data_IF_107041395405
#
_entry.id   IF_107041395405
#
_cell.length_a   1.000
_cell.length_b   1.000
_cell.length_c   1.000
_cell.angle_alpha   90.00
_cell.angle_beta   90.00
_cell.angle_gamma   90.00
#
_symmetry.space_group_name_H-M   'P 1'
#
loop_
_entity.id
_entity.type
_entity.pdbx_description
1 polymer ?
#
# COMPACT_ATOMS: atom_id res chain seq x y z
N UNK A 1 62.54 46.40 18.83
CA UNK A 1 63.25 46.59 17.33
C UNK A 1 61.77 46.04 16.69
N UNK A 2 61.64 47.19 15.49
CA UNK A 2 60.91 46.84 13.96
C UNK A 2 61.77 45.98 13.23
N UNK A 3 60.56 44.94 12.96
CA UNK A 3 61.22 43.90 11.46
C UNK A 3 60.59 44.74 10.51
N UNK A 4 60.50 45.42 9.01
CA UNK A 4 59.99 45.63 8.25
C UNK A 4 59.94 44.73 7.18
N UNK A 5 58.98 44.11 6.15
CA UNK A 5 58.69 43.16 5.58
C UNK A 5 58.25 44.05 4.55
N UNK A 6 59.39 43.79 3.25
CA UNK A 6 59.11 44.47 1.81
C UNK A 6 57.85 43.47 1.19
N UNK A 7 57.33 44.02 0.08
CA UNK A 7 56.46 43.14 -0.83
C UNK A 7 57.44 42.84 -2.14
N UNK A 8 57.58 41.98 -2.92
CA UNK A 8 57.73 41.74 -3.71
C UNK A 8 56.95 41.27 -4.81
N UNK A 9 56.74 42.25 -5.85
CA UNK A 9 56.34 42.77 -6.83
C UNK A 9 56.36 41.80 -8.04
N UNK A 10 55.77 40.58 -8.10
CA UNK A 10 55.60 40.18 -8.93
C UNK A 10 55.02 40.40 -10.65
N UNK A 11 56.02 40.66 -11.53
CA UNK A 11 55.32 40.78 -12.86
C UNK A 11 54.88 39.64 -13.74
N UNK A 12 52.84 39.40 -14.05
CA UNK A 12 52.51 38.39 -14.42
C UNK A 12 52.76 38.77 -16.18
N UNK A 13 52.97 38.03 -16.71
CA UNK A 13 53.13 38.81 -18.43
C UNK A 13 51.56 37.74 -19.03
N UNK A 14 51.60 38.37 -19.08
CA UNK A 14 50.03 38.47 -20.39
C UNK A 14 50.12 37.53 -21.15
N UNK A 15 50.42 36.23 -21.70
CA UNK A 15 50.30 35.76 -22.82
C UNK A 15 49.22 36.26 -23.28
N UNK A 16 48.76 36.70 -24.43
CA UNK A 16 47.55 36.76 -25.81
C UNK A 16 47.62 35.70 -26.29
N UNK A 17 45.90 34.68 -25.70
CA UNK A 17 45.82 33.71 -26.81
C UNK A 17 45.24 34.79 -27.68
N UNK A 18 45.43 34.10 -28.62
CA UNK A 18 44.07 34.59 -30.13
C UNK A 18 42.82 33.37 -29.91
N UNK A 19 42.26 34.24 -29.57
CA UNK A 19 40.55 33.36 -29.87
C UNK A 19 40.12 33.66 -31.42
N UNK A 20 40.74 32.03 -31.91
CA UNK A 20 40.22 32.01 -33.02
C UNK A 20 38.06 31.79 -32.92
N UNK A 21 37.41 32.39 -33.11
CA UNK A 21 36.09 32.11 -33.25
C UNK A 21 35.73 31.78 -34.68
N UNK A 22 35.02 30.40 -33.94
CA UNK A 22 34.90 29.59 -34.86
C UNK A 22 33.76 29.81 -34.27
N UNK A 23 32.46 30.25 -35.79
CA UNK A 23 30.97 30.32 -35.32
C UNK A 23 30.57 29.08 -36.14
N UNK A 24 30.16 28.39 -34.89
CA UNK A 24 29.28 27.48 -34.97
C UNK A 24 27.79 28.16 -35.61
N UNK A 25 28.18 28.01 -36.72
CA UNK A 25 26.54 27.95 -36.88
C UNK A 25 25.76 26.41 -36.32
N UNK A 26 25.55 26.46 -34.88
CA UNK A 26 24.78 25.11 -34.94
C UNK A 26 23.21 25.03 -35.20
N UNK A 27 22.73 24.48 -35.74
CA UNK A 27 21.22 24.58 -36.03
C UNK A 27 20.37 23.65 -35.22
N UNK A 28 19.62 24.57 -34.70
CA UNK A 28 19.31 24.37 -33.09
C UNK A 28 17.93 23.11 -33.99
N UNK A 29 18.27 22.00 -34.71
CA UNK A 29 17.59 21.03 -35.00
C UNK A 29 16.42 21.08 -33.68
N UNK A 30 15.50 21.69 -33.49
CA UNK A 30 14.42 21.06 -32.03
C UNK A 30 14.57 20.10 -32.14
N UNK A 31 14.80 18.70 -32.01
CA UNK A 31 14.67 17.65 -31.49
C UNK A 31 13.03 17.29 -31.29
N UNK A 32 12.24 16.84 -32.31
CA UNK A 32 11.54 16.33 -32.25
C UNK A 32 10.15 15.62 -31.09
N UNK A 33 9.67 16.61 -30.89
CA UNK A 33 8.90 17.36 -29.22
C UNK A 33 8.55 15.94 -28.91
N UNK A 34 8.45 14.68 -28.04
CA UNK A 34 7.74 13.65 -28.05
C UNK A 34 5.99 14.11 -27.81
N UNK A 35 5.78 15.22 -27.17
CA UNK A 35 4.31 15.86 -27.55
C UNK A 35 3.31 15.83 -28.42
N UNK A 36 3.81 14.80 -29.62
CA UNK A 36 2.50 14.79 -31.04
C UNK A 36 1.68 13.47 -30.37
N UNK A 37 2.01 12.57 -29.84
CA UNK A 37 1.04 11.78 -28.90
C UNK A 37 0.63 10.75 -27.89
N UNK A 38 0.84 11.98 -27.11
CA UNK A 38 -0.09 12.13 -25.76
C UNK A 38 -1.84 12.19 -25.99
N UNK A 39 -2.27 11.21 -25.08
CA UNK A 39 -3.67 11.28 -24.97
C UNK A 39 -3.90 12.41 -24.73
N UNK A 40 -5.61 12.83 -24.99
CA UNK A 40 -6.43 13.95 -24.73
C UNK A 40 -6.36 13.72 -23.04
N UNK A 41 -7.02 14.93 -22.42
CA UNK A 41 -6.44 15.20 -20.61
C UNK A 41 -7.83 14.37 -20.54
N UNK A 42 -9.10 14.35 -21.00
CA UNK A 42 -10.38 13.79 -21.11
C UNK A 42 -10.09 11.87 -20.95
N UNK A 43 -10.12 11.79 -22.04
CA UNK A 43 -9.65 10.64 -22.06
C UNK A 43 -8.61 9.82 -21.07
N UNK A 44 -7.61 10.75 -20.63
CA UNK A 44 -6.71 10.04 -19.83
C UNK A 44 -7.41 10.30 -18.21
N UNK A 45 -8.36 11.07 -18.07
CA UNK A 45 -9.08 11.57 -16.47
C UNK A 45 -10.67 10.32 -16.63
N UNK A 46 -10.82 9.72 -17.66
CA UNK A 46 -11.46 8.70 -17.66
C UNK A 46 -10.79 7.17 -17.37
N UNK A 47 -10.11 7.16 -17.79
CA UNK A 47 -8.59 5.89 -17.63
C UNK A 47 -8.25 6.03 -16.10
N UNK A 48 -8.04 6.94 -15.36
CA UNK A 48 -7.98 7.42 -14.44
C UNK A 48 -8.64 7.52 -12.99
N UNK A 49 -9.82 7.91 -13.67
CA UNK A 49 -10.88 7.30 -12.56
C UNK A 49 -11.86 6.02 -12.39
N UNK A 50 -11.49 4.82 -13.69
CA UNK A 50 -11.95 4.22 -14.16
C UNK A 50 -10.75 3.02 -13.25
N UNK A 51 -9.45 3.32 -12.95
CA UNK A 51 -8.35 2.66 -11.55
C UNK A 51 -8.60 3.26 -10.23
N UNK A 52 -8.94 4.35 -10.09
CA UNK A 52 -9.28 5.08 -8.98
C UNK A 52 -10.12 4.14 -7.81
N UNK A 53 -9.34 4.24 -6.60
CA UNK A 53 -9.79 3.79 -5.45
C UNK A 53 -10.05 4.01 -4.24
N UNK A 54 -10.87 4.35 -3.19
CA UNK A 54 -10.71 4.83 -2.06
C UNK A 54 -10.43 4.04 -1.22
N UNK A 55 -9.31 4.33 -0.30
CA UNK A 55 -9.21 3.23 0.93
C UNK A 55 -9.59 3.62 1.87
N UNK A 56 -10.46 2.61 2.42
CA UNK A 56 -11.92 2.75 3.58
C UNK A 56 -11.74 1.40 4.50
N UNK A 57 -11.68 2.51 6.03
CA UNK A 57 -11.62 1.71 7.13
C UNK A 57 -13.01 1.80 7.97
N UNK A 58 -13.43 0.17 8.35
CA UNK A 58 -14.67 -0.01 8.83
C UNK A 58 -14.30 -0.26 10.05
N UNK A 59 -14.38 0.77 11.05
CA UNK A 59 -14.27 0.64 12.75
C UNK A 59 -15.35 0.46 13.36
N UNK A 60 -15.28 -0.82 14.31
CA UNK A 60 -16.71 -0.49 15.58
C UNK A 60 -16.96 0.57 16.27
N UNK A 61 -17.56 1.37 16.13
CA UNK A 61 -17.90 2.54 17.48
C UNK A 61 -18.57 2.42 18.67
N UNK A 62 -19.82 1.36 18.54
CA UNK A 62 -20.49 0.94 19.29
C UNK A 62 -21.21 -0.79 19.33
N UNK A 63 -21.80 -1.14 20.62
CA UNK A 63 -22.39 -2.73 20.73
C UNK A 63 -23.01 -2.93 20.27
N UNK A 64 -23.81 -2.08 19.86
CA UNK A 64 -25.00 -2.34 18.36
C UNK A 64 -24.39 -3.32 17.13
N UNK A 65 -25.27 -4.11 16.53
CA UNK A 65 -24.65 -4.52 15.02
C UNK A 65 -24.12 -3.86 14.31
N UNK A 66 -24.43 -2.60 14.24
CA UNK A 66 -24.89 -1.41 12.83
C UNK A 66 -23.74 -0.56 13.43
N UNK A 67 -23.12 -0.45 14.40
CA UNK A 67 -22.29 0.51 15.17
C UNK A 67 -21.42 0.65 14.26
N UNK A 68 -20.95 1.06 13.09
CA UNK A 68 -19.90 1.06 12.47
C UNK A 68 -19.70 2.53 12.01
N UNK A 69 -17.88 2.80 12.09
CA UNK A 69 -17.64 3.63 11.13
C UNK A 69 -16.97 3.81 10.27
N UNK A 70 -16.95 5.21 9.38
CA UNK A 70 -16.44 4.40 7.84
C UNK A 70 -14.94 5.84 7.47
N UNK A 71 -14.14 5.33 7.56
CA UNK A 71 -12.72 5.97 7.36
C UNK A 71 -12.08 5.98 6.36
N UNK A 72 -11.89 7.27 5.87
CA UNK A 72 -11.35 7.26 4.58
C UNK A 72 -9.75 7.70 4.80
N UNK A 73 -9.02 6.56 4.59
CA UNK A 73 -7.46 6.62 4.87
C UNK A 73 -6.66 7.04 3.35
N UNK A 74 -7.23 7.37 2.49
CA UNK A 74 -6.36 7.81 1.20
C UNK A 74 -6.83 7.44 -0.03
N UNK A 75 -5.97 7.24 -0.80
CA UNK A 75 -6.34 7.07 -2.58
C UNK A 75 -5.46 6.09 -2.67
N UNK A 76 -5.89 4.94 -3.57
CA UNK A 76 -5.17 3.84 -4.06
C UNK A 76 -5.15 3.66 -5.38
N UNK A 77 -4.54 3.31 -6.52
CA UNK A 77 -4.97 3.04 -7.57
C UNK A 77 -4.00 1.89 -8.61
N UNK A 78 -5.21 1.21 -9.55
CA UNK A 78 -4.59 -0.43 -10.06
C UNK A 78 -3.81 -0.23 -11.26
N UNK A 79 -2.70 -1.25 -10.63
CA UNK A 79 -1.23 -1.79 -11.53
C UNK A 79 -1.34 -2.84 -12.00
N UNK A 80 -2.24 -3.91 -11.85
CA UNK A 80 -1.93 -4.94 -11.70
C UNK A 80 -3.50 -6.02 -11.49
N UNK A 81 -3.31 -7.23 -11.58
CA UNK A 81 -4.66 -7.80 -11.93
C UNK A 81 -5.72 -7.60 -10.78
N UNK A 82 -4.68 -7.79 -9.46
CA UNK A 82 -4.92 -7.87 -7.80
C UNK A 82 -4.04 -6.87 -7.37
N UNK A 83 -3.84 -5.48 -7.74
CA UNK A 83 -2.75 -4.88 -7.09
C UNK A 83 -2.80 -3.53 -7.26
N UNK A 84 -3.46 -2.96 -5.87
CA UNK A 84 -3.45 -1.68 -5.76
C UNK A 84 -2.01 -0.77 -5.20
N UNK A 85 -1.88 -0.35 -5.81
CA UNK A 85 -0.56 1.06 -5.66
C UNK A 85 -1.67 2.21 -5.04
N UNK A 86 -0.41 2.70 -3.71
CA UNK A 86 -0.77 3.86 -3.12
C UNK A 86 0.73 4.32 -2.26
N UNK A 87 0.32 5.25 -0.79
CA UNK A 87 1.39 5.73 0.00
C UNK A 87 1.87 4.17 0.57
N UNK A 88 2.94 4.64 0.94
CA UNK A 88 3.85 3.53 2.23
C UNK A 88 3.42 3.71 3.46
N UNK A 89 2.99 5.22 3.48
CA UNK A 89 2.18 5.95 4.98
C UNK A 89 0.75 5.17 5.23
N UNK A 90 0.21 4.91 4.28
CA UNK A 90 -1.56 4.68 4.21
C UNK A 90 -1.26 3.02 3.85
N UNK A 91 -0.49 2.72 3.92
CA UNK A 91 -0.22 0.91 4.06
C UNK A 91 0.31 0.74 5.52
N UNK A 92 1.41 1.55 5.99
CA UNK A 92 2.21 1.45 7.57
C UNK A 92 1.29 1.69 8.40
N UNK A 93 -0.04 2.66 8.21
CA UNK A 93 -0.92 2.75 9.43
C UNK A 93 -2.07 1.85 9.66
N UNK A 94 -1.85 0.77 8.76
CA UNK A 94 -2.25 -0.94 9.25
C UNK A 94 -1.68 -1.72 10.10
N UNK A 95 0.15 -1.18 10.25
CA UNK A 95 0.97 -2.20 10.94
C UNK A 95 0.77 -1.30 12.41
N UNK A 96 0.12 -2.54 12.87
CA UNK A 96 -0.12 -2.20 14.24
C UNK A 96 -1.54 -1.63 14.61
N UNK A 97 -2.69 -1.62 14.29
CA UNK A 97 -3.98 -1.86 14.17
C UNK A 97 -4.44 -2.60 15.47
N UNK A 98 -3.77 -3.29 16.45
CA UNK A 98 -3.84 -3.69 17.41
C UNK A 98 -4.88 -3.36 18.32
N UNK A 99 -4.99 -1.52 18.39
CA UNK A 99 -5.21 -0.57 19.77
C UNK A 99 -6.91 -0.15 19.31
N UNK A 100 -7.22 -0.53 17.54
CA UNK A 100 -8.33 -0.23 16.97
C UNK A 100 -9.10 -1.46 17.01
N UNK A 101 -10.58 -1.04 16.82
CA UNK A 101 -11.56 -2.11 16.64
C UNK A 101 -11.71 -2.14 15.15
N UNK A 102 -10.88 -2.77 14.33
CA UNK A 102 -10.89 -2.78 12.93
C UNK A 102 -11.73 -3.81 12.45
N UNK A 103 -12.27 -3.92 12.04
CA UNK A 103 -13.43 -5.21 11.44
C UNK A 103 -13.39 -5.25 9.92
N UNK A 104 -13.18 -4.80 9.13
CA UNK A 104 -12.84 -4.85 8.09
C UNK A 104 -12.04 -3.42 6.98
N UNK A 105 -11.42 -3.86 5.82
CA UNK A 105 -10.52 -2.70 5.06
C UNK A 105 -10.60 -3.22 3.92
N UNK A 106 -11.16 -1.98 2.86
CA UNK A 106 -11.50 -2.43 1.56
C UNK A 106 -11.13 -0.88 0.81
N UNK A 107 -11.10 -1.20 -0.40
CA UNK A 107 -10.86 -0.74 -1.63
C UNK A 107 -12.38 -0.17 -2.55
N UNK A 108 -12.96 1.23 -2.19
CA UNK A 108 -13.82 1.46 -3.08
C UNK A 108 -13.98 2.42 -4.31
N UNK A 109 -14.38 1.59 -5.45
CA UNK A 109 -13.77 2.37 -6.79
C UNK A 109 -14.70 3.67 -7.08
N UNK A 110 -14.19 4.35 -7.78
CA UNK A 110 -14.36 5.50 -8.31
C UNK A 110 -15.73 4.94 -9.34
N UNK A 111 -16.74 6.41 -9.49
CA UNK A 111 -17.84 6.12 -10.52
C UNK A 111 -18.54 4.90 -10.42
N UNK A 112 -17.93 3.88 -9.54
CA UNK A 112 -18.98 2.47 -10.10
C UNK A 112 -19.55 2.07 -8.50
N UNK A 113 -18.37 2.56 -7.45
CA UNK A 113 -19.01 2.30 -5.80
C UNK A 113 -18.71 0.56 -5.51
N UNK A 114 -18.15 -0.01 -6.66
CA UNK A 114 -17.71 -1.39 -6.21
C UNK A 114 -16.36 -1.95 -5.45
N UNK A 115 -16.60 -2.35 -4.69
CA UNK A 115 -16.24 -2.97 -3.16
C UNK A 115 -14.85 -3.99 -3.27
N UNK A 116 -13.64 -3.45 -3.45
CA UNK A 116 -12.87 -4.59 -3.28
C UNK A 116 -12.28 -4.98 -1.85
N UNK A 117 -12.03 -6.11 -1.02
CA UNK A 117 -11.29 -6.71 -0.42
C UNK A 117 -9.68 -6.55 -0.77
N UNK A 118 -9.49 -5.59 0.40
CA UNK A 118 -7.96 -5.48 0.88
C UNK A 118 -7.34 -6.81 1.66
N UNK A 119 -6.45 -7.63 1.40
CA UNK A 119 -6.18 -9.06 1.82
C UNK A 119 -4.79 -8.51 2.06
N UNK A 120 -3.52 -7.52 1.82
CA UNK A 120 -2.35 -7.68 2.20
C UNK A 120 -2.00 -6.40 2.08
N UNK A 121 -1.12 -5.57 2.88
CA UNK A 121 -0.62 -4.42 2.45
C UNK A 121 0.84 -4.67 2.47
N UNK A 122 1.43 -3.92 1.57
CA UNK A 122 3.18 -4.16 1.85
C UNK A 122 3.40 -2.66 1.77
N UNK A 123 4.33 -2.77 2.40
CA UNK A 123 5.70 -1.41 2.17
C UNK A 123 6.68 -1.22 2.01
N UNK A 124 6.82 -0.35 1.05
CA UNK A 124 8.83 -0.41 0.68
C UNK A 124 9.33 -0.45 1.84
N UNK A 125 10.44 -1.48 1.26
CA UNK A 125 11.46 -2.00 3.03
C UNK A 125 12.21 -0.32 2.78
N UNK A 126 12.47 0.38 1.88
CA UNK A 126 13.39 1.49 2.13
C UNK A 126 12.92 2.45 2.88
N UNK A 127 11.14 2.47 2.96
CA UNK A 127 10.67 3.37 3.41
C UNK A 127 10.29 3.89 5.35
N UNK A 128 10.88 5.03 5.55
CA UNK A 128 11.79 5.36 6.87
C UNK A 128 10.51 5.74 7.83
N UNK A 129 9.54 6.59 7.16
CA UNK A 129 8.17 7.20 8.11
C UNK A 129 8.52 8.43 7.67
N UNK A 130 9.37 8.65 6.92
CA UNK A 130 9.40 9.94 6.32
C UNK A 130 9.17 9.87 4.48
N UNK A 131 8.40 10.77 3.99
CA UNK A 131 7.47 10.91 3.05
C UNK A 131 8.23 11.42 2.17
N UNK A 132 9.26 12.47 2.50
CA UNK A 132 9.83 12.96 2.00
C UNK A 132 11.41 13.31 1.41
N UNK A 133 11.45 11.78 2.15
CA UNK A 133 12.91 11.58 2.35
C UNK A 133 13.36 10.27 1.98
N UNK A 134 12.46 9.22 1.84
CA UNK A 134 12.14 7.88 1.38
C UNK A 134 11.16 7.91 0.50
N UNK A 135 11.48 6.55 0.21
CA UNK A 135 10.44 5.78 -1.15
C UNK A 135 8.62 5.83 -0.04
N UNK A 136 7.84 6.64 0.06
CA UNK A 136 6.91 6.59 0.25
C UNK A 136 5.81 5.82 -0.86
N UNK A 137 5.87 4.49 -0.97
CA UNK A 137 5.14 3.70 -2.07
C UNK A 137 4.86 2.27 -1.19
N UNK A 138 3.48 2.33 -1.36
CA UNK A 138 2.94 1.26 -0.80
C UNK A 138 2.39 0.48 -1.63
N UNK A 139 1.87 -0.74 -1.51
CA UNK A 139 0.66 -1.79 -2.68
C UNK A 139 -0.16 -2.27 -1.21
N UNK A 140 -1.20 -2.69 -1.95
CA UNK A 140 -2.46 -3.56 -1.68
C UNK A 140 -2.91 -4.77 -2.41
N UNK A 141 -2.47 -6.25 -1.91
CA UNK A 141 -3.22 -6.81 -3.19
C UNK A 141 -4.85 -7.25 -2.63
N UNK A 142 -5.57 -7.32 -3.49
CA UNK A 142 -7.07 -8.01 -3.13
C UNK A 142 -7.90 -9.24 -3.57
N UNK A 143 -8.92 -9.59 -3.30
CA UNK A 143 -9.53 -10.80 -3.31
C UNK A 143 -10.25 -10.52 -4.77
N UNK A 144 -10.45 -9.49 -5.15
CA UNK A 144 -11.35 -9.49 -6.76
C UNK A 144 -10.45 -9.01 -7.66
N UNK A 145 -11.02 -9.28 -9.09
CA UNK A 145 -9.74 -8.84 -9.97
C UNK A 145 -10.47 -7.35 -10.63
N UNK A 146 -9.39 -6.19 -10.46
CA UNK A 146 -9.30 -4.97 -10.67
C UNK A 146 -9.61 -5.39 -12.42
N UNK A 147 -10.88 -3.88 -12.75
CA UNK A 147 -11.35 -3.94 -14.10
C UNK A 147 -10.92 -3.45 -14.86
N UNK A 148 -9.90 -2.18 -14.29
CA UNK A 148 -9.18 -0.99 -14.80
C UNK A 148 -8.31 -0.56 -14.38
N UNK A 149 -6.63 -0.72 -14.80
CA UNK A 149 -5.30 -0.33 -14.58
C UNK A 149 -4.27 0.25 -15.40
N UNK A 150 -3.61 1.27 -14.88
CA UNK A 150 -3.00 1.59 -15.29
C UNK A 150 -1.75 1.47 -15.35
N UNK A 151 -0.65 2.17 -16.97
CA UNK A 151 0.93 1.97 -17.17
C UNK A 151 1.57 2.46 -16.57
N UNK A 152 2.23 2.08 -15.67
CA UNK A 152 3.83 2.63 -15.00
C UNK A 152 4.25 3.54 -16.17
N UNK A 153 4.92 4.18 -16.33
CA UNK A 153 6.32 4.97 -17.38
C UNK A 153 7.65 4.20 -17.33
N UNK A 154 8.11 4.34 -18.46
CA UNK A 154 9.28 3.40 -18.65
C UNK A 154 10.18 4.11 -18.01
N UNK A 155 11.31 3.95 -17.69
CA UNK A 155 12.93 4.42 -17.65
C UNK A 155 12.91 6.03 -18.42
N UNK A 156 12.92 5.81 -19.53
CA UNK A 156 13.30 6.93 -20.84
C UNK A 156 12.06 7.91 -20.41
N UNK A 157 10.46 7.73 -19.95
CA UNK A 157 9.57 8.54 -20.25
C UNK A 157 9.55 9.11 -18.87
N UNK A 158 10.17 8.33 -17.84
CA UNK A 158 10.55 9.23 -16.28
C UNK A 158 11.60 10.19 -16.75
N UNK A 159 13.08 10.02 -17.49
CA UNK A 159 13.78 10.63 -17.21
C UNK A 159 13.75 11.77 -17.93
N UNK A 160 12.64 12.09 -18.89
CA UNK A 160 12.27 13.03 -19.75
C UNK A 160 11.02 13.87 -19.04
N UNK A 161 11.39 13.86 -17.86
CA UNK A 161 10.28 14.62 -17.01
C UNK A 161 11.03 15.91 -16.77
N UNK A 162 10.45 17.41 -16.88
CA UNK A 162 10.92 18.04 -17.21
C UNK A 162 9.67 19.27 -16.08
N UNK A 163 10.41 20.39 -15.79
CA UNK A 163 9.81 21.77 -15.10
C UNK A 163 8.64 22.47 -16.26
N UNK A 164 7.46 22.58 -15.52
CA UNK A 164 6.06 22.83 -16.32
C UNK A 164 5.54 21.62 -17.43
N UNK A 165 6.24 20.40 -17.13
CA UNK A 165 5.24 19.52 -17.78
C UNK A 165 3.69 19.35 -16.87
N UNK A 166 2.88 18.86 -17.78
CA UNK A 166 1.08 18.79 -17.58
C UNK A 166 1.36 17.87 -16.46
N UNK A 167 0.77 17.38 -15.17
CA UNK A 167 -0.09 16.46 -14.82
C UNK A 167 -1.20 16.64 -13.98
N UNK A 168 -1.82 15.40 -14.44
CA UNK A 168 -3.05 14.47 -13.97
C UNK A 168 -2.88 13.74 -12.63
N UNK A 169 -4.14 14.41 -11.64
CA UNK A 169 -4.60 13.41 -10.60
C UNK A 169 -5.97 13.19 -10.72
N UNK A 170 -6.50 11.90 -9.94
CA UNK A 170 -7.42 11.80 -9.63
C UNK A 170 -7.55 10.85 -8.18
N UNK A 171 -7.80 11.80 -7.48
CA UNK A 171 -8.22 10.82 -6.24
C UNK A 171 -8.95 11.38 -5.29
N UNK A 172 -9.44 11.15 -3.82
CA UNK A 172 -10.55 11.69 -2.96
C UNK A 172 -9.98 12.41 -1.77
N UNK A 173 -10.21 13.92 -2.46
CA UNK A 173 -9.57 14.99 -1.33
C UNK A 173 -10.44 14.69 0.31
N UNK A 174 -10.04 14.69 1.20
CA UNK A 174 -10.33 14.48 2.29
C UNK A 174 -11.55 15.84 2.66
N UNK A 175 -11.37 16.70 2.36
CA UNK A 175 -12.32 18.15 2.39
C UNK A 175 -13.68 17.86 1.72
N UNK A 176 -13.27 17.10 0.68
CA UNK A 176 -14.81 16.44 -0.03
C UNK A 176 -15.51 15.35 0.73
N UNK A 177 -14.13 14.37 1.20
CA UNK A 177 -15.03 13.17 1.97
C UNK A 177 -16.03 13.85 3.54
N UNK A 178 -15.35 14.72 3.87
CA UNK A 178 -16.06 15.59 5.19
C UNK A 178 -17.24 15.62 4.79
N UNK A 179 -17.46 16.02 3.43
CA UNK A 179 -19.22 16.62 3.11
C UNK A 179 -19.90 15.25 2.62
N UNK A 180 -18.97 14.27 1.77
CA UNK A 180 -20.02 13.07 1.33
C UNK A 180 -18.91 12.04 2.14
N UNK A 181 -19.47 11.03 3.08
CA UNK A 181 -18.82 9.89 3.45
C UNK A 181 -19.21 8.60 2.41
N UNK A 182 -18.12 8.08 2.50
CA UNK A 182 -17.85 6.98 1.54
C UNK A 182 -18.36 5.76 2.17
N UNK A 183 -19.38 5.19 2.30
CA UNK A 183 -19.93 3.72 2.97
C UNK A 183 -19.93 2.56 2.21
N UNK A 184 -18.76 2.15 1.88
CA UNK A 184 -19.07 0.77 1.18
C UNK A 184 -20.31 -0.10 0.32
N UNK A 185 -20.51 -0.37 -0.90
CA UNK A 185 -21.48 -0.91 -0.90
C UNK A 185 -22.77 -0.05 -1.12
N UNK A 186 -22.50 1.00 -0.17
CA UNK A 186 -23.47 1.94 -0.42
C UNK A 186 -23.86 3.36 -1.11
N UNK A 187 -22.34 3.96 -1.04
CA UNK A 187 -21.90 5.31 -1.80
C UNK A 187 -21.39 4.52 -3.21
N UNK A 188 -21.35 5.69 -4.12
CA UNK A 188 -21.11 5.35 -5.55
C UNK A 188 -20.02 6.58 -5.27
N UNK A 189 -18.56 6.53 -4.83
CA UNK A 189 -17.92 8.12 -4.64
C UNK A 189 -17.68 8.24 -5.81
N UNK A 190 -16.54 9.71 -5.82
CA UNK A 190 -16.44 10.14 -7.39
C UNK A 190 -15.14 10.95 -7.35
N UNK A 191 -13.98 10.56 -7.63
CA UNK A 191 -12.79 11.12 -7.25
C UNK A 191 -13.04 12.41 -7.61
N UNK A 192 -12.16 13.24 -7.39
CA UNK A 192 -11.76 14.53 -7.60
C UNK A 192 -10.62 14.86 -8.74
N UNK A 193 -10.93 15.20 -10.27
CA UNK A 193 -10.05 15.15 -11.14
C UNK A 193 -9.04 16.57 -10.44
N UNK A 194 -7.99 16.69 -10.74
CA UNK A 194 -7.21 17.99 -11.09
C UNK A 194 -5.87 17.83 -12.05
N UNK A 195 -5.30 19.18 -11.65
CA UNK A 195 -4.56 19.02 -13.19
C UNK A 195 -3.61 19.83 -11.85
N UNK A 196 -2.30 20.27 -13.10
CA UNK A 196 -1.21 21.28 -12.25
C UNK A 196 0.17 20.67 -13.31
N UNK A 197 1.53 21.31 -12.83
CA UNK A 197 2.94 21.52 -13.30
C UNK A 197 3.50 20.87 -12.08
N UNK A 198 4.44 20.10 -12.65
CA UNK A 198 5.65 20.24 -12.08
C UNK A 198 6.41 21.33 -12.46
N UNK A 199 6.25 21.65 -11.07
CA UNK A 199 7.40 23.34 -9.95
C UNK A 199 8.89 23.01 -9.97
N UNK A 200 8.87 21.76 -9.30
CA UNK A 200 10.61 21.60 -9.17
C UNK A 200 11.27 20.10 -9.00
N UNK A 201 11.96 19.14 -9.30
CA UNK A 201 12.54 18.01 -9.37
C UNK A 201 13.21 17.82 -8.42
N UNK A 202 13.01 16.96 -7.31
CA UNK A 202 14.38 17.00 -6.49
C UNK A 202 14.49 14.92 -6.20
N UNK A 203 15.43 15.57 -5.42
CA UNK A 203 16.47 14.06 -5.07
C UNK A 203 16.27 14.08 -3.30
N UNK A 204 16.29 12.55 -2.51
CA UNK A 204 16.11 12.25 -1.07
C UNK A 204 17.07 12.86 -0.50
N UNK A 205 18.50 12.77 -1.27
CA UNK A 205 19.42 12.89 -0.58
C UNK A 205 19.88 15.13 -1.46
N UNK A 206 19.66 15.90 -0.14
CA UNK A 206 20.01 17.37 -0.42
C UNK A 206 21.09 17.67 -0.49
N UNK A 207 22.19 17.26 -0.83
CA UNK A 207 23.68 17.09 -1.10
C UNK A 207 23.49 16.91 -2.43
N UNK A 208 22.90 16.00 -3.22
CA UNK A 208 22.69 16.05 -4.24
C UNK A 208 22.35 17.01 -5.34
N UNK A 209 23.06 17.15 -7.02
CA UNK A 209 22.99 18.02 -7.99
C UNK A 209 21.39 17.03 -8.37
N UNK A 210 20.53 17.87 -8.36
CA UNK A 210 18.99 16.79 -9.17
C UNK A 210 20.08 16.89 -10.90
N UNK A 211 19.04 15.88 -11.25
CA UNK A 211 19.94 15.55 -12.68
C UNK A 211 18.38 14.41 -12.74
N UNK A 212 18.22 14.55 -14.37
CA UNK A 212 17.06 13.73 -14.62
C UNK A 212 16.77 12.17 -14.23
N UNK A 213 18.35 11.10 -14.57
CA UNK A 213 18.32 10.12 -13.75
C UNK A 213 18.08 10.20 -12.24
N UNK A 214 18.76 10.76 -11.47
CA UNK A 214 18.39 11.12 -9.74
C UNK A 214 17.14 11.35 -9.13
N UNK A 215 16.01 12.02 -10.08
CA UNK A 215 14.78 12.29 -9.50
C UNK A 215 14.00 11.35 -8.61
N UNK A 216 13.81 11.54 -7.47
CA UNK A 216 13.22 10.77 -6.97
C UNK A 216 12.11 11.12 -6.01
N UNK A 217 11.82 12.79 -6.30
CA UNK A 217 10.20 13.56 -5.61
C UNK A 217 10.12 14.44 -6.62
N UNK A 218 8.58 14.34 -7.74
CA UNK A 218 8.51 15.88 -8.08
C UNK A 218 7.51 16.59 -7.27
N UNK A 219 7.22 17.79 -7.30
CA UNK A 219 7.09 19.05 -6.91
C UNK A 219 5.65 19.25 -7.46
N UNK A 220 4.98 19.40 -7.65
CA UNK A 220 3.90 20.09 -8.38
C UNK A 220 2.94 21.20 -7.70
N UNK A 221 2.22 22.02 -8.36
CA UNK A 221 0.94 23.03 -7.68
C UNK A 221 -0.47 22.23 -7.88
N UNK A 222 -0.92 20.95 -8.40
CA UNK A 222 -2.29 20.65 -8.12
C UNK A 222 -2.63 20.86 -6.58
N UNK A 223 -4.04 21.30 -6.31
CA UNK A 223 -4.71 21.71 -5.23
C UNK A 223 -4.96 20.76 -4.81
N UNK A 224 -4.54 19.75 -3.48
CA UNK A 224 -4.64 18.63 -3.25
C UNK A 224 -4.58 18.79 -1.27
N UNK A 225 -5.67 17.69 -0.89
CA UNK A 225 -6.00 17.54 0.55
C UNK A 225 -5.44 16.32 0.94
N UNK A 226 -6.05 16.15 2.14
CA UNK A 226 -5.13 14.72 2.54
C UNK A 226 -6.19 13.75 2.50
N UNK A 227 -5.80 12.56 2.35
CA UNK A 227 -7.29 11.79 1.16
C UNK A 227 -6.28 11.13 -0.34
N UNK A 228 -6.32 12.67 -0.80
CA UNK A 228 -5.67 12.26 -1.92
C UNK A 228 -4.35 11.90 -1.81
N UNK A 229 -3.64 11.34 -1.19
CA UNK A 229 -2.36 10.34 -0.70
C UNK A 229 -2.57 9.60 -1.44
N UNK A 230 -1.40 9.05 -2.15
CA UNK A 230 -1.38 7.49 -2.90
C UNK A 230 -2.70 7.59 -4.19
N UNK A 231 -3.16 8.64 -4.73
CA UNK A 231 -3.62 8.96 -6.53
C UNK A 231 -2.28 8.92 -6.88
N UNK A 232 -2.52 8.13 -8.13
CA UNK A 232 -2.13 8.67 -9.21
C UNK A 232 -1.20 10.12 -10.05
N UNK A 233 -0.28 10.35 -9.75
CA UNK A 233 -0.10 11.14 -10.73
C UNK A 233 0.47 10.35 -12.16
N UNK A 234 -0.22 11.43 -13.29
CA UNK A 234 -0.28 10.57 -14.51
C UNK A 234 0.33 11.81 -15.50
N UNK A 235 1.35 11.92 -16.31
CA UNK A 235 1.90 12.25 -17.64
C UNK A 235 1.63 11.63 -19.16
N UNK A 236 0.85 12.37 -19.73
CA UNK A 236 0.63 11.30 -21.32
C UNK A 236 0.06 10.24 -21.07
N UNK A 237 -1.15 10.01 -20.24
CA UNK A 237 -1.64 8.31 -19.84
C UNK A 237 -0.74 7.86 -19.48
N UNK A 238 0.19 7.66 -18.66
CA UNK A 238 0.90 6.65 -17.96
C UNK A 238 1.48 7.39 -16.60
N UNK A 239 1.60 6.52 -15.21
CA UNK A 239 1.87 7.03 -14.21
C UNK A 239 3.42 7.31 -13.76
N UNK A 240 3.85 8.53 -13.74
CA UNK A 240 4.56 9.18 -13.46
C UNK A 240 5.27 9.10 -12.16
N UNK A 241 4.50 9.38 -10.98
CA UNK A 241 4.90 9.58 -9.58
C UNK A 241 3.18 8.90 -8.82
N UNK A 242 3.39 8.63 -7.56
CA UNK A 242 2.59 8.78 -6.63
C UNK A 242 2.26 9.95 -5.73
N UNK A 243 1.22 10.66 -5.98
CA UNK A 243 1.22 11.48 -5.05
C UNK A 243 1.24 11.39 -3.42
N UNK A 244 1.52 12.57 -2.72
CA UNK A 244 1.94 12.57 -1.73
C UNK A 244 1.62 13.95 -1.36
N UNK A 245 0.05 14.27 -0.30
CA UNK A 245 -0.21 15.17 0.06
C UNK A 245 0.91 15.84 1.01
N UNK A 246 1.73 15.16 1.10
CA UNK A 246 3.26 15.90 1.15
C UNK A 246 2.77 17.49 1.96
N UNK A 247 2.87 17.24 3.95
CA UNK A 247 3.73 18.22 4.78
C UNK A 247 2.33 18.05 5.54
N UNK A 248 0.91 17.23 5.56
CA UNK A 248 -0.10 17.37 6.68
C UNK A 248 0.07 16.33 7.46
N UNK A 249 0.44 16.20 8.61
CA UNK A 249 0.23 14.67 9.33
C UNK A 249 -1.04 14.60 10.12
N UNK A 250 -1.81 13.36 9.85
CA UNK A 250 -3.09 13.04 9.72
C UNK A 250 -2.68 12.55 11.07
N UNK A 251 -3.72 13.34 12.04
CA UNK A 251 -4.18 12.80 13.56
C UNK A 251 -4.90 12.80 13.80
N UNK A 252 -5.25 10.84 13.41
CA UNK A 252 -6.17 10.55 14.46
C UNK A 252 -6.24 10.31 15.96
N UNK A 253 -7.00 11.48 16.58
CA UNK A 253 -7.83 11.67 18.01
C UNK A 253 -8.95 10.85 18.03
N UNK A 254 -9.00 10.32 19.39
CA UNK A 254 -10.34 10.42 20.13
C UNK A 254 -10.93 11.84 20.77
N UNK A 255 -11.77 12.59 21.04
CA UNK A 255 -11.92 13.60 21.33
C UNK A 255 -12.50 13.59 23.07
N UNK A 256 -12.47 14.41 23.73
CA UNK A 256 -13.25 13.83 24.93
C UNK A 256 -14.54 13.34 25.38
N UNK A 257 -15.08 13.20 24.09
CA UNK A 257 -16.89 12.69 24.52
C UNK A 257 -16.82 10.71 23.59
N UNK A 258 -15.12 10.43 23.31
CA UNK A 258 -15.12 9.52 22.77
C UNK A 258 -15.46 9.43 21.03
N UNK A 259 -15.24 10.15 20.14
CA UNK A 259 -15.78 10.71 19.00
C UNK A 259 -14.22 10.34 18.27
N UNK A 260 -14.39 9.65 17.22
CA UNK A 260 -12.98 10.08 16.50
C UNK A 260 -12.89 11.28 16.13
N UNK A 261 -11.92 12.29 15.78
CA UNK A 261 -11.61 13.70 15.12
C UNK A 261 -10.17 13.75 14.21
N UNK A 262 -10.21 13.83 13.03
CA UNK A 262 -9.20 13.54 12.45
C UNK A 262 -8.76 15.25 12.31
N UNK A 263 -7.57 16.01 12.21
CA UNK A 263 -6.76 17.15 12.49
C UNK A 263 -5.63 17.11 11.30
N UNK A 264 -5.65 18.19 9.83
CA UNK A 264 -5.25 18.31 9.01
C UNK A 264 -4.74 19.48 8.84
N UNK A 265 -2.86 19.88 9.25
CA UNK A 265 -2.79 21.40 8.96
C UNK A 265 -1.64 21.25 7.24
N UNK A 266 -2.98 22.52 6.47
CA UNK A 266 -2.08 22.11 5.01
C UNK A 266 -0.96 23.10 5.03
N UNK A 267 -0.38 22.69 4.35
CA UNK A 267 0.96 23.66 3.37
C UNK A 267 0.63 24.28 2.29
N UNK A 268 1.10 25.50 1.95
CA UNK A 268 0.63 26.20 1.00
C UNK A 268 1.29 25.35 -0.40
N UNK A 269 0.02 25.08 -1.43
CA UNK A 269 0.18 24.85 -2.79
C UNK A 269 0.97 24.20 -3.51
N UNK A 270 2.24 23.72 -2.42
CA UNK A 270 3.70 23.14 -3.23
C UNK A 270 3.24 21.47 -2.73
N UNK A 271 2.55 20.50 -3.36
CA UNK A 271 2.73 19.41 -3.07
C UNK A 271 3.80 18.42 -3.67
N UNK A 272 3.80 17.22 -3.37
CA UNK A 272 4.65 16.05 -3.82
C UNK A 272 4.36 14.99 -4.24
N UNK A 273 5.18 14.68 -5.15
CA UNK A 273 4.92 12.66 -5.98
C UNK A 273 6.16 11.95 -5.56
N UNK A 274 6.20 10.81 -5.04
CA UNK A 274 7.39 9.94 -5.02
C UNK A 274 7.29 9.51 -6.43
N UNK A 275 8.62 9.57 -7.34
CA UNK A 275 8.88 9.12 -8.48
C UNK A 275 8.66 7.81 -9.20
N UNK A 276 8.00 7.14 -9.50
CA UNK A 276 7.62 5.82 -10.34
C UNK A 276 8.55 5.01 -10.92
N UNK A 277 9.53 4.89 -10.54
CA UNK A 277 10.91 4.58 -10.10
C UNK A 277 10.55 3.79 -8.96
N UNK A 278 10.30 3.88 -8.10
CA UNK A 278 10.29 3.41 -6.53
C UNK A 278 8.88 2.49 -6.59
N UNK A 279 7.61 3.06 -7.35
CA UNK A 279 6.89 1.96 -8.15
C UNK A 279 6.90 1.01 -8.29
N UNK A 280 7.75 0.69 -9.61
CA UNK A 280 8.24 0.18 -10.21
C UNK A 280 9.39 -1.13 -9.55
N UNK A 281 10.22 -0.55 -8.61
CA UNK A 281 11.38 -0.96 -7.67
C UNK A 281 10.25 -2.12 -6.83
N UNK A 282 8.96 -1.47 -6.05
CA UNK A 282 7.88 -2.32 -5.10
C UNK A 282 7.72 -3.09 -6.12
N UNK A 283 7.53 -2.83 -6.82
CA UNK A 283 6.30 -4.02 -8.15
C UNK A 283 7.29 -5.33 -8.08
N UNK A 284 8.53 -4.98 -8.43
CA UNK A 284 9.76 -6.05 -8.74
C UNK A 284 9.72 -6.53 -7.66
N UNK A 285 10.21 -6.54 -6.68
CA UNK A 285 10.22 -6.36 -5.21
C UNK A 285 9.15 -7.52 -4.72
N UNK A 286 7.56 -6.90 -5.12
CA UNK A 286 7.02 -7.65 -5.12
C UNK A 286 6.48 -9.26 -5.54
N UNK A 287 6.96 -8.88 -7.00
CA UNK A 287 7.01 -10.22 -7.96
C UNK A 287 8.39 -11.79 -7.19
N UNK A 288 9.28 -10.95 -6.98
CA UNK A 288 10.12 -11.56 -6.45
C UNK A 288 10.34 -11.89 -5.18
N UNK A 289 8.73 -11.63 -4.11
CA UNK A 289 8.36 -12.01 -3.00
C UNK A 289 9.35 -11.73 -1.81
N UNK A 290 10.24 -10.41 -2.33
CA UNK A 290 11.83 -9.86 -1.18
C UNK A 290 10.85 -8.35 -0.55
N UNK A 291 9.57 -8.49 -0.56
CA UNK A 291 8.95 -6.97 0.31
C UNK A 291 8.11 -8.08 1.04
N UNK A 292 7.87 -7.47 2.37
CA UNK A 292 7.17 -7.91 3.53
C UNK A 292 5.89 -7.55 3.26
N UNK A 293 4.85 -8.42 3.71
CA UNK A 293 3.58 -7.42 4.29
C UNK A 293 2.95 -7.85 5.52
N UNK A 294 1.86 -7.48 5.90
CA UNK A 294 0.95 -7.76 6.98
C UNK A 294 -0.30 -8.07 6.42
N UNK A 295 -1.21 -8.86 7.10
CA UNK A 295 -2.70 -9.33 6.58
C UNK A 295 -3.30 -8.45 7.40
N UNK A 296 -4.68 -8.17 6.26
CA UNK A 296 -5.44 -7.61 6.39
C UNK A 296 -6.30 -7.85 7.47
N UNK A 297 -7.51 -7.36 8.16
CA UNK A 297 -8.74 -8.55 8.80
C UNK A 297 -9.74 -9.21 7.39
N UNK A 298 -10.01 -10.08 7.89
CA UNK A 298 -10.53 -10.70 6.44
C UNK A 298 -12.32 -9.50 6.45
N UNK A 299 -12.52 -9.40 5.77
CA UNK A 299 -13.66 -9.10 5.29
C UNK A 299 -14.98 -9.96 6.27
N UNK A 300 -15.81 -8.52 7.32
CA UNK A 300 -16.66 -9.37 7.99
C UNK A 300 -17.82 -10.03 7.01
N UNK A 301 -17.72 -11.20 7.89
CA UNK A 301 -19.03 -11.95 7.17
C UNK A 301 -19.85 -11.10 7.99
N UNK A 302 -20.77 -10.82 6.96
CA UNK A 302 -22.22 -10.54 7.90
C UNK A 302 -23.12 -11.37 7.74
N UNK A 303 -23.15 -12.53 8.93
CA UNK A 303 -24.18 -13.92 8.92
C UNK A 303 -25.08 -13.78 8.00
N UNK A 304 -25.25 -13.63 7.15
CA UNK A 304 -26.05 -14.38 6.43
C UNK A 304 -27.64 -13.15 6.75
N UNK A 305 -27.14 -11.85 6.33
CA UNK A 305 -28.64 -11.12 6.21
C UNK A 305 -29.32 -11.04 5.10
N UNK A 306 -30.46 -12.14 4.85
CA UNK A 306 -31.16 -12.09 4.03
C UNK A 306 -31.43 -11.74 2.94
N UNK A 307 -30.82 -11.20 1.70
CA UNK A 307 -30.94 -10.11 1.00
C UNK A 307 -31.59 -11.40 -0.15
N UNK A 308 -32.82 -11.25 -0.28
CA UNK A 308 -33.16 -11.54 -1.06
C UNK A 308 -32.96 -11.22 -2.48
N UNK A 309 -31.90 -12.07 -3.63
CA UNK A 309 -31.82 -11.59 -4.47
C UNK A 309 -31.21 -13.00 -5.04
N UNK A 310 -31.46 -13.83 -5.46
CA UNK A 310 -31.69 -14.60 -6.54
C UNK A 310 -30.51 -15.12 -7.01
N UNK A 311 -29.58 -15.72 -6.29
CA UNK A 311 -28.45 -16.84 -6.45
C UNK A 311 -28.02 -17.30 -5.41
N UNK A 312 -28.52 -19.11 -5.47
CA UNK A 312 -28.68 -19.92 -4.53
C UNK A 312 -27.39 -20.44 -4.55
N UNK A 313 -26.18 -19.55 -3.85
CA UNK A 313 -24.87 -20.55 -3.64
C UNK A 313 -24.82 -20.42 -2.37
N UNK A 314 -25.23 -22.31 -1.86
CA UNK A 314 -25.37 -22.86 -0.75
C UNK A 314 -24.23 -22.27 0.03
N UNK A 315 -24.69 -21.84 1.90
CA UNK A 315 -23.58 -21.37 2.88
C UNK A 315 -23.62 -22.99 3.43
N UNK A 316 -22.37 -23.07 2.65
CA UNK A 316 -21.56 -24.27 3.41
C UNK A 316 -22.20 -24.50 4.92
N UNK A 317 -22.75 -25.57 5.35
CA UNK A 317 -23.45 -25.84 6.96
C UNK A 317 -22.10 -25.28 7.92
N UNK A 318 -22.27 -24.06 8.55
CA UNK A 318 -21.05 -23.87 9.78
C UNK A 318 -20.46 -25.24 10.36
N UNK A 319 -19.24 -25.19 10.21
CA UNK A 319 -18.64 -26.26 10.87
C UNK A 319 -18.09 -26.11 12.49
N UNK A 320 -18.39 -26.67 13.13
CA UNK A 320 -18.29 -26.43 14.60
C UNK A 320 -17.71 -27.76 14.85
N UNK A 321 -16.40 -27.66 15.25
CA UNK A 321 -15.45 -29.05 15.94
C UNK A 321 -14.32 -28.66 15.99
N UNK A 322 -13.90 -29.73 17.17
CA UNK A 322 -12.47 -29.33 17.70
C UNK A 322 -11.58 -30.70 16.62
N UNK A 323 -10.60 -30.12 16.37
CA UNK A 323 -9.50 -30.61 15.44
C UNK A 323 -8.14 -31.15 15.67
N UNK A 324 -8.06 -32.22 16.20
CA UNK A 324 -7.07 -32.84 16.42
C UNK A 324 -5.87 -33.61 15.47
N UNK A 325 -4.67 -32.55 15.14
CA UNK A 325 -3.65 -33.01 14.55
C UNK A 325 -2.18 -32.93 14.31
N UNK A 326 -0.92 -33.00 13.86
CA UNK A 326 -0.25 -33.30 14.23
C UNK A 326 0.63 -33.24 12.81
N UNK A 327 2.07 -32.30 12.77
CA UNK A 327 2.55 -32.50 11.78
C UNK A 327 3.77 -33.14 11.52
N UNK A 328 4.25 -33.67 10.11
CA UNK A 328 5.42 -34.84 10.18
C UNK A 328 6.60 -34.81 10.51
N UNK A 329 7.09 -35.91 10.15
CA UNK A 329 8.80 -35.46 11.08
C UNK A 329 10.35 -34.73 10.79
N UNK A 330 11.16 -34.61 11.12
CA UNK A 330 11.24 -34.98 12.52
C UNK A 330 11.35 -34.07 13.42
N UNK A 331 11.12 -35.16 14.92
CA UNK A 331 11.78 -34.97 16.25
C UNK A 331 10.74 -34.52 16.94
N UNK A 332 10.29 -33.27 16.44
CA UNK A 332 8.59 -32.94 17.45
C UNK A 332 7.77 -33.40 17.03
N UNK A 333 6.77 -34.53 17.22
CA UNK A 333 5.70 -34.48 17.04
C UNK A 333 4.96 -33.22 18.07
N UNK A 334 4.07 -32.20 17.35
CA UNK A 334 3.46 -31.03 18.00
C UNK A 334 1.86 -32.02 17.65
N UNK A 335 1.26 -31.31 18.34
CA UNK A 335 0.27 -31.69 18.28
C UNK A 335 -0.87 -30.18 18.43
N UNK A 336 -2.05 -30.13 18.08
CA UNK A 336 -2.48 -29.07 17.58
C UNK A 336 -4.31 -29.25 17.98
N UNK A 337 -4.57 -28.50 18.45
CA UNK A 337 -6.23 -28.50 18.70
C UNK A 337 -6.92 -27.18 18.54
N UNK A 338 -7.87 -27.15 17.49
CA UNK A 338 -8.34 -26.28 17.25
C UNK A 338 -9.86 -26.04 17.09
N UNK A 339 -10.65 -24.56 17.73
CA UNK A 339 -12.09 -24.89 17.44
C UNK A 339 -12.48 -23.71 16.68
N UNK A 340 -13.39 -24.21 15.79
CA UNK A 340 -14.27 -22.88 14.79
C UNK A 340 -15.60 -23.07 15.31
N UNK A 341 -16.07 -21.73 15.87
CA UNK A 341 -17.55 -21.90 16.12
C UNK A 341 -18.34 -21.44 15.28
N UNK A 342 -19.47 -21.03 15.36
CA UNK A 342 -20.83 -21.05 13.90
C UNK A 342 -20.66 -19.96 13.72
N UNK A 343 -20.03 -18.62 14.50
CA UNK A 343 -19.17 -17.79 13.16
C UNK A 343 -18.27 -17.47 12.53
N UNK A 344 -17.34 -18.58 12.62
CA UNK A 344 -15.95 -18.94 11.87
C UNK A 344 -14.44 -18.16 13.28
N UNK A 345 -15.55 -17.74 13.93
CA UNK A 345 -14.49 -17.67 14.86
C UNK A 345 -13.35 -18.50 15.26
N UNK A 346 -11.90 -18.49 15.18
CA UNK A 346 -10.90 -19.64 15.66
C UNK A 346 -10.54 -19.66 16.88
N UNK A 347 -10.18 -20.45 17.19
CA UNK A 347 -9.79 -20.61 18.64
C UNK A 347 -8.71 -21.58 18.57
N UNK A 348 -7.55 -22.00 19.23
CA UNK A 348 -6.79 -23.21 19.39
C UNK A 348 -5.46 -23.14 20.47
N UNK A 349 -4.77 -24.40 20.48
CA UNK A 349 -3.73 -24.33 21.02
C UNK A 349 -2.59 -25.00 20.17
N UNK A 350 -1.46 -24.55 19.87
CA UNK A 350 -0.20 -26.06 19.35
C UNK A 350 0.58 -26.14 20.93
N UNK A 351 0.85 -27.46 20.84
CA UNK A 351 1.38 -27.92 22.21
C UNK A 351 2.67 -28.73 21.09
N UNK A 352 3.95 -28.17 21.65
CA UNK A 352 5.10 -28.75 21.01
C UNK A 352 6.06 -29.22 22.32
N UNK A 353 7.00 -30.06 22.24
CA UNK A 353 7.93 -30.38 23.77
C UNK A 353 8.40 -29.41 24.57
N UNK A 354 8.85 -28.34 23.34
CA UNK A 354 9.32 -26.91 24.16
C UNK A 354 7.97 -26.13 24.98
N UNK A 355 6.70 -26.12 24.69
CA UNK A 355 5.51 -25.78 25.63
C UNK A 355 4.59 -25.61 24.97
N UNK A 356 2.90 -24.60 25.27
CA UNK A 356 1.58 -24.67 24.58
C UNK A 356 1.23 -23.35 23.93
N UNK A 357 1.09 -22.96 22.94
CA UNK A 357 1.31 -22.19 22.50
C UNK A 357 -0.12 -21.70 22.00
N UNK A 358 -0.55 -20.44 21.73
CA UNK A 358 -2.04 -20.37 21.10
C UNK A 358 -2.19 -19.96 20.24
N UNK A 359 -3.42 -20.32 18.94
CA UNK A 359 -3.50 -20.58 17.86
C UNK A 359 -4.28 -19.24 17.52
N UNK A 360 -3.87 -18.30 16.47
CA UNK A 360 -5.11 -16.68 15.98
C UNK A 360 -4.94 -17.35 14.68
N UNK A 361 -6.53 -17.00 13.88
CA UNK A 361 -6.19 -17.24 12.21
C UNK A 361 -7.88 -17.45 11.92
N UNK A 362 -8.08 -17.90 10.37
CA UNK A 362 -9.28 -17.65 10.39
C UNK A 362 -9.36 -19.12 9.72
N UNK A 363 -10.81 -19.35 9.49
CA UNK A 363 -11.19 -20.49 8.02
C UNK A 363 -12.17 -19.82 7.22
N UNK A 364 -12.04 -19.90 6.33
CA UNK A 364 -13.07 -19.12 4.83
C UNK A 364 -13.99 -20.32 4.72
N UNK A 365 -15.54 -19.58 4.05
CA UNK A 365 -16.52 -20.37 3.50
C UNK A 365 -16.09 -21.53 2.51
N UNK A 366 -14.70 -21.96 1.77
CA UNK A 366 -14.14 -22.51 1.19
C UNK A 366 -13.61 -23.99 1.87
N UNK A 367 -13.29 -23.68 3.09
CA UNK A 367 -12.86 -24.31 3.97
C UNK A 367 -10.66 -24.47 4.18
N UNK A 368 -10.70 -23.26 3.29
CA UNK A 368 -9.59 -22.99 3.54
C UNK A 368 -8.59 -22.26 4.93
N UNK A 369 -7.79 -23.10 5.39
CA UNK A 369 -7.52 -22.70 6.76
C UNK A 369 -5.85 -21.97 6.53
N UNK A 370 -5.75 -20.61 7.38
CA UNK A 370 -4.68 -20.24 8.28
C UNK A 370 -4.80 -19.87 9.42
N UNK A 371 -3.55 -20.42 10.12
CA UNK A 371 -3.49 -19.89 11.25
C UNK A 371 -1.83 -19.90 12.26
N UNK A 372 -1.92 -19.20 12.98
CA UNK A 372 -0.56 -18.74 13.12
C UNK A 372 -0.36 -19.41 14.95
N UNK A 373 0.97 -19.83 15.57
CA UNK A 373 1.30 -19.90 16.70
C UNK A 373 1.46 -18.39 17.29
N UNK A 374 2.02 -18.40 18.72
CA UNK A 374 2.18 -17.17 19.21
C UNK A 374 3.45 -17.80 20.00
N UNK A 375 4.42 -18.34 19.62
CA UNK A 375 5.94 -19.30 20.07
C UNK A 375 6.56 -17.98 20.48
N UNK A 376 6.52 -17.27 19.28
CA UNK A 376 7.52 -16.02 19.14
C UNK A 376 7.98 -15.25 20.26
N UNK A 377 6.17 -15.34 20.78
CA UNK A 377 5.71 -13.67 21.62
C UNK A 377 6.27 -14.55 23.41
N UNK A 378 6.33 -16.00 23.04
CA UNK A 378 6.09 -16.89 24.84
C UNK A 378 7.84 -17.13 25.18
N UNK A 379 8.34 -17.62 23.95
CA UNK A 379 9.89 -17.85 23.67
C UNK A 379 11.18 -16.86 22.55
N UNK A 380 11.91 -16.36 23.94
CA UNK A 380 12.55 -15.41 23.25
C UNK A 380 13.64 -16.05 22.34
N UNK A 381 13.70 -16.00 20.85
CA UNK A 381 14.05 -16.61 19.88
C UNK A 381 13.39 -17.97 19.16
N UNK A 382 12.25 -17.75 19.64
CA UNK A 382 11.34 -18.99 18.70
C UNK A 382 10.55 -17.96 17.74
N UNK A 383 10.60 -18.98 16.13
CA UNK A 383 10.11 -18.43 15.09
C UNK A 383 8.55 -18.63 15.26
N UNK A 384 7.58 -18.22 14.57
CA UNK A 384 6.11 -18.57 14.73
C UNK A 384 5.95 -19.41 13.89
N UNK A 385 5.31 -20.48 14.20
CA UNK A 385 4.47 -21.60 13.44
C UNK A 385 3.29 -21.49 12.31
N UNK A 386 3.36 -21.13 11.40
CA UNK A 386 2.19 -20.72 10.66
C UNK A 386 1.66 -22.35 9.65
N UNK A 387 0.26 -22.22 9.91
CA UNK A 387 -0.33 -23.21 9.13
C UNK A 387 -1.74 -23.22 8.19
N UNK A 388 -0.85 -23.59 6.95
CA UNK A 388 -1.75 -23.20 5.73
C UNK A 388 -2.39 -24.75 5.39
N UNK A 389 -3.87 -24.51 5.00
CA UNK A 389 -4.58 -25.74 4.18
C UNK A 389 -6.08 -25.96 4.14
N UNK A 390 -6.14 -26.91 4.09
CA UNK A 390 -8.41 -26.86 3.57
C UNK A 390 -8.71 -27.84 4.92
N UNK A 391 -10.04 -27.87 5.50
CA UNK A 391 -10.79 -28.46 5.92
C UNK A 391 -11.96 -28.98 5.05
N UNK A 392 -12.24 -30.28 4.72
CA UNK A 392 -13.12 -31.10 4.47
C UNK A 392 -14.48 -31.03 4.89
N UNK A 393 -15.60 -30.15 4.36
CA UNK A 393 -16.69 -29.87 5.21
C UNK A 393 -17.43 -31.61 5.49
N UNK A 394 -17.22 -32.46 4.38
CA UNK A 394 -18.56 -33.54 4.33
C UNK A 394 -17.57 -34.78 5.26
N UNK A 395 -16.23 -34.85 5.50
CA UNK A 395 -15.51 -35.73 6.14
C UNK A 395 -15.16 -35.11 7.59
N UNK A 396 -14.64 -33.84 8.07
CA UNK A 396 -14.22 -33.17 8.45
C UNK A 396 -12.69 -33.77 8.85
N UNK A 397 -12.42 -34.24 7.71
CA UNK A 397 -10.50 -34.02 7.66
C UNK A 397 -10.34 -33.05 7.03
N UNK A 398 -8.87 -32.49 7.55
CA UNK A 398 -8.16 -31.38 7.63
C UNK A 398 -7.03 -31.86 7.26
N UNK A 399 -6.06 -31.02 6.46
CA UNK A 399 -4.91 -31.35 5.76
C UNK A 399 -4.20 -29.98 5.28
N UNK A 400 -2.59 -29.95 5.30
CA UNK A 400 -2.09 -28.68 4.88
C UNK A 400 -0.75 -28.35 5.11
N UNK A 401 0.06 -27.39 5.22
CA UNK A 401 1.28 -27.37 5.31
C UNK A 401 1.37 -26.41 6.51
N UNK A 402 3.12 -26.68 7.31
CA UNK A 402 2.84 -26.20 8.03
C UNK A 402 5.14 -25.78 7.59
N UNK A 403 5.01 -24.67 8.12
CA UNK A 403 6.34 -24.40 8.36
C UNK A 403 6.61 -22.91 9.78
N UNK A 404 7.77 -22.60 9.46
CA UNK A 404 8.17 -21.27 10.74
C UNK A 404 8.42 -20.43 10.13
N UNK A 405 7.88 -19.28 10.35
CA UNK A 405 8.37 -17.57 10.10
C UNK A 405 9.36 -17.13 11.15
N UNK A 406 10.23 -16.05 11.13
CA UNK A 406 11.34 -15.27 11.80
C UNK A 406 10.26 -14.05 11.22
N UNK A 407 9.91 -12.98 11.76
CA UNK A 407 9.11 -11.95 10.99
C UNK A 407 8.62 -12.22 10.02
N UNK A 408 7.79 -13.05 10.34
CA UNK A 408 6.75 -13.35 8.64
C UNK A 408 7.79 -14.27 7.38
N UNK A 409 9.53 -14.31 7.54
CA UNK A 409 9.92 -14.88 6.54
C UNK A 409 9.80 -16.52 6.76
N UNK A 410 9.24 -17.19 6.27
CA UNK A 410 9.65 -18.53 5.91
C UNK A 410 11.23 -19.30 6.18
N UNK A 411 11.64 -19.65 7.60
CA UNK A 411 12.80 -19.92 8.05
C UNK A 411 13.17 -21.70 7.64
N UNK A 412 12.10 -22.35 7.84
CA UNK A 412 12.02 -23.63 8.06
C UNK A 412 11.24 -24.39 6.81
N UNK A 413 11.80 -25.98 6.78
CA UNK A 413 11.26 -26.49 5.93
C UNK A 413 9.57 -26.56 5.70
N UNK A 414 8.75 -27.18 4.87
CA UNK A 414 7.52 -27.40 4.92
C UNK A 414 7.11 -28.88 5.39
N UNK A 415 6.01 -28.98 5.99
CA UNK A 415 5.90 -29.95 6.51
C UNK A 415 4.32 -30.18 6.36
N UNK A 416 3.86 -31.37 5.97
CA UNK A 416 2.35 -31.56 5.65
C UNK A 416 1.73 -31.55 7.47
N UNK A 417 0.85 -31.36 7.64
CA UNK A 417 -0.07 -31.36 8.58
C UNK A 417 -1.32 -32.16 8.90
N UNK A 418 -1.91 -32.92 9.36
CA UNK A 418 -3.26 -33.48 8.96
C UNK A 418 -4.50 -33.22 10.55
N UNK A 419 -5.74 -33.24 10.35
CA UNK A 419 -6.31 -33.61 11.45
C UNK A 419 -7.40 -33.90 11.68
N UNK A 420 -8.32 -34.46 12.75
CA UNK A 420 -9.54 -35.02 12.49
C UNK A 420 -10.39 -34.29 13.59
N UNK A 421 -11.58 -34.12 13.16
CA UNK A 421 -12.67 -33.84 14.02
C UNK A 421 -13.02 -34.68 14.84
N UNK A 422 -12.93 -34.48 16.10
CA UNK A 422 -12.91 -35.34 17.39
C UNK A 422 -14.86 -35.08 17.35
#
# INVERSE_FOLDING_TARGET
MRRSISPRVRTVRAAALAMTAVTMLTSCTSTPSLSNNCPSNSSTFAKLNDATYAVVLQIRVGPGENDFGYFTLGTAFAVGDRLLATNAHVTEFFNGLTDLPVEEVVAVQSGTGEVVTLLRALTHPDYTGNPVASPDIGLFTTQELLSSKLTIASDAELTDLELGDELLLSGFPGDVQDLFEITPGTTVPQATSLTGTITALRNHDTGQVVMPENVDVIQHQIPTTPGTSGSALVRCGKVAAVHNAGTVKIIVSVDSQGNLTQDRTAAANNNFGVHAKYLREMIDLFEDQSVQGFELPPPFQTGGGNNNGGGGGQQGTAFTGTYVGSVGPPANQNTFTFTIDNNGAFSGTSTWATGTFTLTGSVNVAGTVNFNDNANVLLQNFNQGTYTGSINATTGAASGQYFETDQGVQVSNTFNWTATRQ
#
